data_IF_076856259089
#
_entry.id   IF_076856259089
#
_cell.length_a   1.000
_cell.length_b   1.000
_cell.length_c   1.000
_cell.angle_alpha   90.00
_cell.angle_beta   90.00
_cell.angle_gamma   90.00
#
_symmetry.space_group_name_H-M   'P 1'
#
loop_
_entity.id
_entity.type
_entity.pdbx_description
1 polymer ?
#
# COMPACT_ATOMS: atom_id res chain seq x y z
N UNK A 1 -15.12 2.73 8.17
CA UNK A 1 -16.53 3.04 7.62
C UNK A 1 -17.06 1.48 6.94
N UNK A 2 -17.83 1.00 7.48
CA UNK A 2 -18.46 -0.57 7.64
C UNK A 2 -19.85 -0.42 7.08
N UNK A 3 -20.19 -1.40 5.77
CA UNK A 3 -20.93 -1.07 5.05
C UNK A 3 -21.81 -2.85 4.91
N UNK A 4 -23.39 -2.85 5.21
CA UNK A 4 -23.67 -3.91 5.52
C UNK A 4 -24.61 -4.04 4.15
N UNK A 5 -24.10 -5.73 3.50
CA UNK A 5 -25.28 -6.11 2.38
C UNK A 5 -25.73 -6.79 2.82
N UNK A 6 -27.03 -7.15 2.16
CA UNK A 6 -28.26 -7.79 1.81
C UNK A 6 -28.14 -8.77 0.37
N UNK A 7 -27.59 -10.59 0.90
CA UNK A 7 -27.91 -11.68 -0.23
C UNK A 7 -29.31 -11.71 -1.12
N UNK A 8 -29.91 -10.95 -2.18
CA UNK A 8 -31.04 -11.22 -2.93
C UNK A 8 -30.81 -12.66 -2.74
N UNK A 9 -32.27 -13.67 -2.51
CA UNK A 9 -32.34 -15.10 -2.72
C UNK A 9 -31.88 -15.47 -4.11
N UNK A 10 -31.46 -16.90 -4.29
CA UNK A 10 -30.80 -17.15 -4.84
C UNK A 10 -31.98 -16.94 -6.50
N UNK A 11 -32.15 -17.01 -7.60
CA UNK A 11 -33.12 -16.99 -8.41
C UNK A 11 -33.06 -16.15 -9.73
N UNK A 12 -32.49 -14.78 -9.78
CA UNK A 12 -32.19 -13.82 -10.62
C UNK A 12 -29.80 -14.04 -11.15
N UNK A 13 -30.35 -14.52 -12.20
CA UNK A 13 -29.36 -14.68 -12.87
C UNK A 13 -27.74 -15.12 -12.50
N UNK A 14 -26.64 -15.22 -12.51
CA UNK A 14 -25.11 -15.98 -13.03
C UNK A 14 -24.67 -14.93 -11.82
N UNK A 15 -25.07 -13.94 -12.14
CA UNK A 15 -24.27 -12.59 -10.86
C UNK A 15 -25.34 -11.06 -10.59
N UNK A 16 -25.66 -11.68 -9.38
CA UNK A 16 -26.38 -10.75 -8.36
C UNK A 16 -25.34 -10.52 -7.60
N UNK A 17 -24.75 -9.10 -7.78
CA UNK A 17 -24.58 -8.66 -6.38
C UNK A 17 -25.34 -8.38 -5.38
N UNK A 18 -24.84 -8.04 -4.04
CA UNK A 18 -25.44 -8.40 -2.94
C UNK A 18 -25.67 -6.58 -2.61
N UNK A 19 -27.10 -5.97 -2.07
CA UNK A 19 -26.95 -4.47 -2.44
C UNK A 19 -26.31 -4.10 -0.82
N UNK A 20 -26.02 -2.82 -0.64
CA UNK A 20 -25.57 -2.15 0.33
C UNK A 20 -27.31 -1.83 0.93
N UNK A 21 -27.69 -2.17 2.53
CA UNK A 21 -28.65 -2.26 3.00
C UNK A 21 -28.17 -1.35 4.14
N UNK A 22 -26.99 -0.76 4.84
CA UNK A 22 -26.38 0.10 5.25
C UNK A 22 -25.03 0.11 5.84
N UNK A 23 -25.01 1.48 5.95
CA UNK A 23 -23.58 1.99 5.79
C UNK A 23 -23.20 2.60 7.47
N UNK A 24 -22.17 1.99 8.70
CA UNK A 24 -21.69 2.66 10.08
C UNK A 24 -20.70 3.34 9.36
N UNK A 25 -20.10 4.52 10.03
CA UNK A 25 -19.47 5.50 10.27
C UNK A 25 -18.57 5.91 11.18
N UNK A 26 -17.57 5.00 12.05
CA UNK A 26 -17.17 5.54 13.46
C UNK A 26 -15.80 5.64 13.11
N UNK A 27 -15.24 6.71 13.46
CA UNK A 27 -13.90 7.41 13.67
C UNK A 27 -13.14 6.75 14.70
N UNK A 28 -12.44 6.16 14.28
CA UNK A 28 -10.87 5.30 14.88
C UNK A 28 -9.64 6.20 15.38
N UNK A 29 -9.41 7.14 14.52
CA UNK A 29 -8.19 8.05 15.15
C UNK A 29 -8.59 9.21 13.59
N UNK A 30 -7.90 10.16 14.59
CA UNK A 30 -8.01 11.43 13.93
C UNK A 30 -9.48 12.09 14.40
N UNK A 31 -9.89 13.43 13.44
CA UNK A 31 -11.33 14.10 13.86
C UNK A 31 -11.31 14.22 11.92
N UNK A 32 -11.61 13.39 11.19
CA UNK A 32 -12.38 13.64 10.08
C UNK A 32 -14.06 14.13 10.07
N UNK A 33 -13.83 14.84 8.59
CA UNK A 33 -14.80 15.68 8.36
C UNK A 33 -16.17 14.04 8.01
N UNK A 34 -17.16 13.81 8.95
CA UNK A 34 -18.07 12.81 8.71
C UNK A 34 -18.81 12.66 7.60
N UNK A 35 -18.96 14.12 6.82
CA UNK A 35 -19.52 14.55 5.48
C UNK A 35 -18.47 13.80 4.21
N UNK A 36 -17.25 13.82 4.57
CA UNK A 36 -16.08 12.97 3.71
C UNK A 36 -15.70 11.89 3.87
N UNK A 37 -16.18 10.78 5.02
CA UNK A 37 -16.16 9.56 5.00
C UNK A 37 -16.58 9.01 3.87
N UNK A 38 -15.55 8.40 3.02
CA UNK A 38 -16.32 7.15 1.90
C UNK A 38 -15.32 6.44 2.04
N UNK A 39 -15.79 5.24 1.32
CA UNK A 39 -14.93 3.98 0.86
C UNK A 39 -14.44 4.24 -0.34
N UNK A 40 -14.70 5.22 -1.67
CA UNK A 40 -14.64 5.35 -2.48
C UNK A 40 -13.20 5.76 -3.11
N UNK A 41 -12.32 6.30 -2.05
CA UNK A 41 -10.81 7.06 -2.22
C UNK A 41 -10.21 5.55 -2.10
N UNK A 42 -10.78 4.47 -1.31
CA UNK A 42 -10.05 2.99 -0.78
C UNK A 42 -10.11 2.25 -1.97
N UNK A 43 -11.22 2.19 -2.74
CA UNK A 43 -11.70 1.50 -3.68
C UNK A 43 -11.13 1.85 -5.02
N UNK A 44 -10.46 2.63 -5.45
CA UNK A 44 -10.12 3.77 -6.74
C UNK A 44 -8.70 2.90 -6.47
N UNK A 45 -8.38 3.14 -5.12
CA UNK A 45 -6.54 3.34 -4.82
C UNK A 45 -6.48 1.41 -4.95
N UNK A 46 -7.48 0.60 -4.32
CA UNK A 46 -7.49 -0.37 -4.81
C UNK A 46 -7.43 -1.01 -6.08
N UNK A 47 -7.79 -0.41 -7.06
CA UNK A 47 -8.39 -0.52 -8.54
C UNK A 47 -6.93 -0.48 -9.12
N UNK A 48 -6.41 1.37 -9.03
CA UNK A 48 -5.12 1.24 -9.33
C UNK A 48 -4.03 0.32 -9.10
N UNK A 49 -4.00 0.18 -7.78
CA UNK A 49 -3.12 -0.74 -7.56
C UNK A 49 -3.14 -2.59 -8.34
N UNK A 50 -4.22 -2.93 -8.48
CA UNK A 50 -4.67 -4.16 -9.27
C UNK A 50 -4.09 -3.77 -10.83
N UNK A 51 -4.52 -2.21 -11.72
CA UNK A 51 -4.24 -2.52 -12.91
C UNK A 51 -2.53 -2.24 -13.41
N UNK A 52 -1.93 -1.58 -11.69
CA UNK A 52 -0.57 -1.07 -12.13
C UNK A 52 0.30 -2.60 -11.80
N UNK A 53 -0.27 -3.60 -10.61
CA UNK A 53 0.74 -4.59 -10.53
C UNK A 53 -0.14 -5.52 -10.88
N UNK A 54 0.46 -6.30 -11.59
CA UNK A 54 0.19 -8.15 -12.21
C UNK A 54 0.08 -8.90 -11.06
N UNK A 55 0.78 -8.69 -9.73
CA UNK A 55 0.41 -9.82 -8.26
C UNK A 55 -0.84 -9.65 -7.78
N UNK A 56 -1.78 -8.79 -8.09
CA UNK A 56 -3.23 -7.97 -7.71
C UNK A 56 -4.20 -8.92 -8.64
N UNK A 57 -3.79 -8.93 -9.37
CA UNK A 57 -4.39 -9.28 -11.08
C UNK A 57 -5.26 -10.63 -10.78
N UNK A 58 -6.94 -10.54 -10.49
CA UNK A 58 -7.49 -11.74 -10.43
C UNK A 58 -6.82 -13.11 -11.51
N UNK A 59 -6.75 -14.20 -11.19
CA UNK A 59 -6.23 -15.38 -12.52
C UNK A 59 -5.09 -15.43 -13.15
N UNK A 60 -4.28 -14.66 -12.24
CA UNK A 60 -2.75 -15.09 -12.57
C UNK A 60 -2.18 -15.45 -11.66
N UNK A 61 -1.30 -16.87 -12.04
CA UNK A 61 -0.52 -17.40 -11.13
C UNK A 61 1.16 -16.37 -10.77
N UNK A 62 0.69 -14.62 -11.02
CA UNK A 62 1.69 -13.85 -10.47
C UNK A 62 1.76 -13.32 -8.90
N UNK A 63 1.01 -14.42 -8.16
CA UNK A 63 1.25 -13.80 -6.76
C UNK A 63 2.40 -14.15 -5.72
N UNK A 64 3.05 -13.12 -4.71
CA UNK A 64 3.88 -13.14 -3.74
C UNK A 64 3.51 -14.30 -3.15
N UNK A 65 4.76 -15.42 -2.85
CA UNK A 65 4.52 -16.92 -1.77
C UNK A 65 5.41 -16.48 -0.65
N UNK A 66 6.33 -15.66 -0.66
CA UNK A 66 6.44 -14.81 0.40
C UNK A 66 5.81 -13.11 0.78
N UNK A 67 5.74 -13.31 2.31
CA UNK A 67 4.92 -11.84 2.71
C UNK A 67 5.78 -10.92 2.55
N UNK A 68 7.37 -11.21 2.31
CA UNK A 68 8.53 -9.87 2.49
C UNK A 68 8.38 -9.17 1.16
N UNK A 69 7.96 -10.07 0.13
CA UNK A 69 8.29 -10.05 -1.45
C UNK A 69 6.73 -9.19 -1.79
N UNK A 70 5.75 -9.52 -1.00
CA UNK A 70 4.43 -8.48 -0.86
C UNK A 70 4.94 -7.03 -0.89
N UNK A 71 5.15 -7.41 0.60
CA UNK A 71 5.34 -5.84 1.12
C UNK A 71 6.59 -5.32 0.33
N UNK A 72 7.54 -5.36 -0.14
CA UNK A 72 8.25 -4.98 -0.77
C UNK A 72 7.69 -4.48 -2.53
N UNK A 73 7.09 -4.95 -2.87
CA UNK A 73 6.30 -4.77 -4.00
C UNK A 73 5.14 -3.19 -4.09
N UNK A 74 4.79 -3.94 -3.11
CA UNK A 74 3.55 -2.79 -2.43
C UNK A 74 4.41 -1.42 -2.33
N UNK A 75 5.17 -1.92 -1.15
CA UNK A 75 6.16 -0.23 -1.20
C UNK A 75 6.46 0.19 -2.21
N UNK A 76 7.13 -0.04 -3.31
CA UNK A 76 7.60 0.10 -4.40
C UNK A 76 6.89 0.78 -5.18
N UNK A 77 5.54 0.19 -4.96
CA UNK A 77 4.47 0.28 -6.16
C UNK A 77 4.03 2.27 -5.40
N UNK A 78 4.21 2.43 -4.04
CA UNK A 78 3.69 3.23 -4.02
C UNK A 78 4.66 4.78 -3.74
N UNK A 79 5.83 4.40 -3.39
CA UNK A 79 7.02 5.24 -3.76
C UNK A 79 6.97 5.53 -5.06
N UNK A 80 6.87 5.05 -6.21
CA UNK A 80 6.98 5.01 -7.71
C UNK A 80 5.28 5.39 -8.04
N UNK A 81 4.37 5.59 -6.99
CA UNK A 81 3.10 6.32 -7.67
C UNK A 81 3.07 7.83 -7.28
N UNK A 82 3.55 7.80 -5.43
CA UNK A 82 3.57 9.34 -4.85
C UNK A 82 5.20 10.20 -5.61
N UNK A 83 6.22 9.41 -5.79
CA UNK A 83 7.36 10.68 -5.93
C UNK A 83 7.82 10.43 -7.56
N UNK A 84 7.23 9.43 -8.66
CA UNK A 84 7.50 9.68 -9.84
C UNK A 84 6.68 9.71 -10.95
N UNK A 85 5.22 9.04 -10.46
CA UNK A 85 4.21 9.44 -11.73
C UNK A 85 3.48 10.70 -11.28
N UNK A 86 3.29 11.20 -12.55
CA UNK A 86 2.76 12.64 -12.69
C UNK A 86 1.16 12.30 -13.20
N UNK A 87 0.25 12.59 -11.59
CA UNK A 87 -1.10 12.32 -11.70
C UNK A 87 -1.82 13.66 -12.70
N UNK A 88 -2.15 13.08 -13.66
CA UNK A 88 -3.26 13.77 -14.68
C UNK A 88 -3.98 15.08 -13.90
N UNK A 89 -4.67 14.88 -13.28
CA UNK A 89 -5.36 15.50 -12.92
C UNK A 89 -4.57 16.75 -11.78
N UNK A 90 -3.70 16.55 -11.46
CA UNK A 90 -2.43 16.97 -10.67
C UNK A 90 -1.80 18.23 -11.32
N UNK A 91 -1.37 17.06 -12.73
CA UNK A 91 -0.39 17.85 -13.50
C UNK A 91 1.05 17.82 -12.54
N UNK A 92 1.01 17.11 -11.23
CA UNK A 92 2.45 17.76 -10.19
C UNK A 92 2.53 16.10 -10.10
N UNK A 93 3.10 14.83 -9.23
CA UNK A 93 3.08 13.80 -8.19
C UNK A 93 2.37 14.54 -7.17
N UNK A 94 1.96 13.04 -6.48
CA UNK A 94 1.24 13.44 -5.32
C UNK A 94 2.04 14.00 -4.07
N UNK A 95 3.70 13.68 -4.14
CA UNK A 95 3.86 14.09 -2.96
C UNK A 95 4.68 15.55 -3.01
N UNK A 96 4.52 15.92 -4.46
CA UNK A 96 4.85 17.45 -4.96
C UNK A 96 3.50 18.20 -4.18
N UNK A 97 2.65 17.89 -4.24
CA UNK A 97 1.05 18.67 -4.37
C UNK A 97 1.13 18.50 -2.37
N UNK A 98 1.76 17.24 -1.72
CA UNK A 98 1.36 17.49 -0.64
C UNK A 98 2.55 17.88 0.07
N UNK A 99 3.44 18.87 -0.68
CA UNK A 99 4.37 19.63 -0.06
C UNK A 99 5.75 18.81 0.41
N UNK A 100 5.81 17.29 0.07
CA UNK A 100 6.82 16.76 0.76
C UNK A 100 7.74 16.21 0.18
N UNK A 101 7.71 16.89 -1.51
CA UNK A 101 8.74 16.82 -2.35
C UNK A 101 8.58 18.27 -2.96
N UNK A 102 9.97 18.44 -3.51
CA UNK A 102 9.62 20.30 -4.40
C UNK A 102 9.70 19.91 -5.71
N UNK A 103 10.23 18.98 -6.03
CA UNK A 103 10.29 17.83 -7.67
C UNK A 103 9.95 16.77 -7.95
N UNK A 104 9.92 16.07 -9.35
CA UNK A 104 9.52 14.96 -9.61
C UNK A 104 11.20 14.04 -9.51
N UNK A 105 11.02 13.05 -8.91
CA UNK A 105 12.20 11.77 -8.76
C UNK A 105 11.92 10.99 -10.42
N UNK A 106 13.26 10.54 -10.39
CA UNK A 106 13.38 9.56 -11.54
C UNK A 106 13.27 9.05 -10.96
N UNK A 107 13.19 7.42 -11.98
CA UNK A 107 13.14 6.02 -11.45
C UNK A 107 14.54 5.66 -10.95
N UNK A 108 15.35 5.52 -11.70
CA UNK A 108 16.72 5.23 -11.40
C UNK A 108 17.59 6.07 -10.07
N UNK A 109 16.56 7.41 -9.47
CA UNK A 109 17.11 8.06 -8.30
C UNK A 109 16.13 7.20 -7.18
N UNK A 110 15.10 6.72 -7.75
CA UNK A 110 14.43 6.55 -6.36
C UNK A 110 14.88 4.82 -6.25
N UNK A 111 15.55 3.87 -7.17
CA UNK A 111 16.08 3.01 -7.38
C UNK A 111 17.66 2.92 -6.21
N UNK A 112 18.15 3.88 -6.61
CA UNK A 112 19.11 4.20 -6.05
C UNK A 112 19.43 4.55 -4.39
N UNK A 113 18.55 5.41 -4.21
CA UNK A 113 17.97 5.79 -3.06
C UNK A 113 17.03 4.78 -1.81
N UNK A 114 16.61 3.71 -2.28
CA UNK A 114 15.71 2.45 -1.98
C UNK A 114 17.36 1.24 -1.49
N UNK A 115 17.84 1.29 -2.74
CA UNK A 115 19.55 0.56 -2.78
C UNK A 115 20.42 0.44 -1.10
N UNK A 116 20.48 2.38 -1.32
CA UNK A 116 21.43 2.87 -0.12
C UNK A 116 20.46 2.56 0.89
N UNK A 117 19.00 2.59 1.11
CA UNK A 117 18.14 2.60 2.46
C UNK A 117 18.41 1.05 3.10
N UNK A 118 18.34 -0.05 2.09
CA UNK A 118 18.43 -1.59 2.41
C UNK A 118 19.99 -1.99 2.81
N UNK A 119 21.08 -1.23 2.16
CA UNK A 119 22.29 -1.80 2.20
C UNK A 119 23.09 -1.09 4.44
N UNK A 120 21.95 0.09 4.38
CA UNK A 120 22.14 1.02 5.42
C UNK A 120 21.46 -0.12 6.44
N UNK A 121 20.33 -0.58 6.34
CA UNK A 121 19.64 -1.66 7.31
C UNK A 121 20.49 -2.70 7.42
N UNK A 122 20.71 -3.49 6.46
CA UNK A 122 21.35 -4.64 6.71
C UNK A 122 22.48 -4.90 7.20
N UNK A 123 23.22 -4.06 7.45
CA UNK A 123 24.36 -3.10 8.33
C UNK A 123 24.31 -3.89 9.37
N UNK A 124 23.11 -2.56 9.89
CA UNK A 124 22.64 -2.70 11.10
C UNK A 124 21.77 -3.32 12.10
N UNK A 125 21.26 -4.49 11.31
CA UNK A 125 21.49 -5.91 11.81
C UNK A 125 22.12 -7.02 12.32
N UNK A 126 23.14 -6.70 10.87
CA UNK A 126 24.22 -7.49 11.43
C UNK A 126 24.79 -7.05 12.74
N UNK A 127 24.85 -5.87 12.87
CA UNK A 127 25.91 -5.06 14.12
C UNK A 127 24.89 -5.63 15.52
N UNK A 128 24.03 -5.46 15.17
CA UNK A 128 22.88 -6.35 16.64
C UNK A 128 23.06 -7.48 17.15
N UNK A 129 22.78 -8.38 15.64
CA UNK A 129 23.07 -10.04 15.83
C UNK A 129 24.45 -10.41 16.34
N UNK A 130 25.65 -9.17 16.33
CA UNK A 130 26.75 -9.85 16.85
C UNK A 130 27.06 -9.55 18.24
N UNK A 131 26.18 -8.46 18.32
CA UNK A 131 26.21 -7.87 19.65
C UNK A 131 25.34 -8.50 20.82
N UNK A 132 24.41 -9.05 20.25
CA UNK A 132 23.70 -10.03 21.27
C UNK A 132 24.51 -11.07 21.11
N UNK A 133 24.77 -12.29 20.47
CA UNK A 133 25.98 -13.30 20.47
C UNK A 133 26.90 -13.46 21.33
N UNK A 134 27.52 -11.68 21.11
CA UNK A 134 28.67 -11.68 22.69
C UNK A 134 28.10 -11.38 23.87
N UNK A 135 27.16 -10.91 24.05
CA UNK A 135 26.36 -10.53 25.62
C UNK A 135 26.02 -12.18 25.91
N UNK A 136 25.43 -12.52 24.79
CA UNK A 136 25.11 -14.16 25.56
C UNK A 136 26.17 -14.89 26.00
N UNK A 137 27.53 -14.71 25.06
CA UNK A 137 28.78 -15.63 25.42
C UNK A 137 29.86 -15.03 26.91
N UNK A 138 29.20 -13.73 27.20
CA UNK A 138 29.58 -13.31 28.62
C UNK A 138 28.97 -13.86 29.62
N UNK A 139 27.71 -14.07 29.71
CA UNK A 139 26.55 -15.02 30.39
C UNK A 139 26.67 -16.49 30.69
N UNK A 140 27.56 -16.86 29.92
CA UNK A 140 27.86 -18.51 29.94
C UNK A 140 29.08 -18.84 30.56
#
# INVERSE_FOLDING_TARGET
MVKFYEAEPVGRGRYSPPHVVGAERSVIVGNPDRAHISTSLIERQNLTMRMSMRRFTRLTNAFSKKVENLRAAVSLHFAHYNFVRVHRTLRVTPAMEAGVSDRLWLLDELVERTSALGAARDGKDRKNSSRIEIDRQREA
#
